data_IF_304754009586
#
_entry.id   IF_304754009586
#
_cell.length_a   1.000
_cell.length_b   1.000
_cell.length_c   1.000
_cell.angle_alpha   90.00
_cell.angle_beta   90.00
_cell.angle_gamma   90.00
#
_symmetry.space_group_name_H-M   'P 1'
#
loop_
_entity.id
_entity.type
_entity.pdbx_description
1 polymer ?
#
# COMPACT_ATOMS: atom_id res chain seq x y z
N UNK A 1 12.89 -11.96 38.91
CA UNK A 1 11.27 -12.63 39.06
C UNK A 1 10.68 -11.65 39.30
N UNK A 2 10.24 -10.81 38.67
CA UNK A 2 8.94 -11.30 37.62
C UNK A 2 8.39 -10.73 36.42
N UNK A 3 8.18 -11.39 35.34
CA UNK A 3 7.43 -10.72 33.90
C UNK A 3 5.85 -11.15 33.88
N UNK A 4 5.25 -9.79 33.72
CA UNK A 4 3.66 -10.45 33.40
C UNK A 4 3.72 -10.95 31.70
N UNK A 5 2.99 -11.52 32.22
CA UNK A 5 1.75 -12.50 30.99
C UNK A 5 0.94 -11.89 30.85
N UNK A 6 0.97 -11.00 30.21
CA UNK A 6 -0.34 -10.26 29.12
C UNK A 6 -0.03 -10.27 27.60
N UNK A 7 -0.15 -10.99 26.48
CA UNK A 7 0.13 -11.14 24.98
C UNK A 7 -1.09 -11.33 25.04
N UNK A 8 -2.51 -11.25 25.06
CA UNK A 8 -3.48 -11.97 24.56
C UNK A 8 -4.73 -10.36 24.35
N UNK A 9 -3.94 -9.73 24.14
CA UNK A 9 -4.60 -8.02 24.13
C UNK A 9 -4.60 -7.59 22.95
N UNK A 10 -3.88 -7.88 22.37
CA UNK A 10 -3.31 -7.32 21.12
C UNK A 10 -4.08 -7.51 19.74
N UNK A 11 -4.78 -8.63 19.40
CA UNK A 11 -5.30 -9.34 18.46
C UNK A 11 -6.59 -8.67 17.72
N UNK A 12 -6.60 -7.70 16.61
CA UNK A 12 -8.32 -7.50 16.77
C UNK A 12 -9.08 -8.77 15.87
N UNK A 13 -10.16 -8.76 15.90
CA UNK A 13 -10.89 -9.65 15.80
C UNK A 13 -10.98 -10.00 14.18
N UNK A 14 -10.59 -10.86 13.40
CA UNK A 14 -11.14 -10.61 11.73
C UNK A 14 -12.41 -11.49 12.02
N UNK A 15 -13.66 -10.66 11.48
CA UNK A 15 -15.15 -11.55 11.49
C UNK A 15 -15.23 -11.33 10.24
N UNK A 16 -15.31 -12.93 9.25
CA UNK A 16 -15.04 -13.74 8.36
C UNK A 16 -16.95 -13.85 8.15
N UNK A 17 -17.60 -12.67 7.89
CA UNK A 17 -18.85 -13.25 7.58
C UNK A 17 -18.98 -13.65 6.12
N UNK A 18 -18.60 -14.28 5.85
CA UNK A 18 -18.95 -14.94 4.30
C UNK A 18 -20.55 -14.45 3.84
N UNK A 19 -20.46 -13.82 2.65
CA UNK A 19 -21.67 -13.28 1.87
C UNK A 19 -21.92 -14.60 0.24
N UNK A 20 -23.01 -15.80 1.29
CA UNK A 20 -23.34 -16.39 0.04
C UNK A 20 -24.27 -15.91 -0.31
N UNK A 21 -24.29 -15.85 -1.81
CA UNK A 21 -25.56 -15.04 -2.75
C UNK A 21 -25.87 -16.14 -3.46
N UNK A 22 -26.91 -17.17 -2.62
CA UNK A 22 -27.67 -17.79 -3.70
C UNK A 22 -28.76 -17.68 -4.26
N UNK A 23 -28.32 -17.13 -5.65
CA UNK A 23 -29.95 -16.93 -6.58
C UNK A 23 -30.32 -17.74 -7.02
N UNK A 24 -31.23 -19.35 -6.55
CA UNK A 24 -31.86 -20.26 -7.26
C UNK A 24 -32.96 -19.87 -7.78
N UNK A 25 -33.14 -19.73 -9.25
CA UNK A 25 -34.72 -19.23 -10.42
C UNK A 25 -35.25 -20.76 -10.09
N UNK A 26 -36.41 -20.98 -9.37
CA UNK A 26 -37.63 -21.20 -9.49
C UNK A 26 -38.40 -21.07 -10.37
N UNK A 27 -38.63 -20.67 -11.34
CA UNK A 27 -39.42 -20.50 -12.83
C UNK A 27 -41.15 -21.46 -11.94
N UNK A 28 -41.95 -20.59 -11.87
CA UNK A 28 -43.11 -21.02 -12.07
C UNK A 28 -44.40 -19.76 -12.83
N UNK A 29 -44.93 -20.65 -13.82
CA UNK A 29 -46.09 -20.39 -14.44
C UNK A 29 -47.04 -19.34 -15.16
N UNK A 30 -46.80 -19.18 -16.87
CA UNK A 30 -47.96 -18.43 -17.28
C UNK A 30 -49.01 -17.96 -16.52
N UNK A 31 -49.25 -16.83 -17.15
CA UNK A 31 -51.05 -16.51 -17.67
C UNK A 31 -50.75 -16.15 -19.05
N UNK A 32 -53.07 -16.82 -19.24
CA UNK A 32 -53.14 -16.71 -20.78
C UNK A 32 -53.75 -15.29 -20.92
N UNK A 33 -53.44 -15.30 -22.80
CA UNK A 33 -54.20 -14.15 -23.65
C UNK A 33 -54.78 -12.99 -23.17
N UNK A 34 -54.39 -12.51 -23.83
CA UNK A 34 -54.95 -10.91 -23.67
C UNK A 34 -54.38 -9.51 -24.69
N UNK A 35 -54.71 -8.77 -26.19
CA UNK A 35 -54.43 -7.81 -26.88
C UNK A 35 -53.44 -6.80 -26.44
N UNK A 36 -52.69 -6.42 -27.18
CA UNK A 36 -51.78 -5.62 -27.08
C UNK A 36 -52.56 -4.38 -26.82
N UNK A 37 -51.43 -3.05 -25.54
CA UNK A 37 -51.22 -1.47 -26.11
C UNK A 37 -49.83 -1.64 -25.47
N UNK A 38 -48.45 -0.99 -26.14
CA UNK A 38 -47.49 -0.95 -26.14
C UNK A 38 -47.28 0.63 -25.14
N UNK A 39 -47.15 0.68 -24.01
CA UNK A 39 -47.06 1.51 -23.21
C UNK A 39 -45.16 1.86 -24.12
N UNK A 40 -45.11 3.14 -24.32
CA UNK A 40 -43.74 3.49 -25.17
C UNK A 40 -43.42 4.18 -23.95
N UNK A 41 -42.72 4.04 -22.87
CA UNK A 41 -41.98 4.62 -21.59
C UNK A 41 -40.73 4.74 -22.42
N UNK A 42 -40.27 6.11 -22.70
CA UNK A 42 -38.99 6.16 -23.50
C UNK A 42 -38.23 6.23 -21.97
N UNK A 43 -37.46 5.52 -22.20
CA UNK A 43 -36.56 4.95 -20.29
C UNK A 43 -35.69 5.77 -21.50
N UNK A 44 -35.07 7.12 -20.32
CA UNK A 44 -34.05 7.57 -20.04
C UNK A 44 -32.50 6.75 -19.96
N UNK A 45 -32.04 6.07 -21.15
CA UNK A 45 -30.67 5.54 -21.77
C UNK A 45 -29.50 6.34 -20.93
N UNK A 46 -29.69 6.52 -19.65
CA UNK A 46 -28.62 6.89 -19.18
C UNK A 46 -27.23 6.10 -19.38
N UNK A 47 -26.54 6.18 -20.02
CA UNK A 47 -25.44 5.26 -20.43
C UNK A 47 -24.18 5.67 -19.31
N UNK A 48 -24.52 5.14 -18.11
CA UNK A 48 -23.71 5.29 -17.17
C UNK A 48 -22.46 4.10 -17.77
N UNK A 49 -21.47 4.73 -18.13
CA UNK A 49 -20.32 4.29 -18.69
C UNK A 49 -19.12 3.55 -17.22
N UNK A 50 -19.88 3.29 -16.37
CA UNK A 50 -18.72 2.31 -15.32
C UNK A 50 -17.95 1.95 -15.86
N UNK A 51 -16.90 2.73 -15.60
CA UNK A 51 -15.22 2.32 -15.96
C UNK A 51 -14.94 1.24 -14.79
N UNK A 52 -14.82 0.20 -15.34
CA UNK A 52 -14.13 -1.16 -13.93
C UNK A 52 -13.05 -0.68 -13.74
N UNK A 53 -12.60 -0.19 -12.75
CA UNK A 53 -11.34 0.10 -12.23
C UNK A 53 -11.06 -1.09 -12.05
N UNK A 54 -10.46 -1.91 -12.72
CA UNK A 54 -9.75 -3.46 -12.28
C UNK A 54 -8.59 -2.74 -10.79
N UNK A 55 -9.14 -3.13 -9.20
CA UNK A 55 -8.40 -2.75 -8.28
C UNK A 55 -6.90 -3.44 -8.72
N UNK A 56 -5.73 -3.10 -9.28
CA UNK A 56 -4.89 -3.72 -9.42
C UNK A 56 -3.91 -4.18 -7.80
N UNK A 57 -4.16 -5.23 -7.69
CA UNK A 57 -3.36 -6.24 -6.58
C UNK A 57 -2.25 -5.11 -5.80
N UNK A 58 -2.62 -4.32 -5.04
CA UNK A 58 -1.13 -2.98 -4.24
C UNK A 58 -0.75 -4.02 -3.81
N UNK A 59 0.56 -4.08 -4.13
CA UNK A 59 1.83 -4.88 -2.91
C UNK A 59 2.53 -3.82 -2.65
N UNK A 60 2.65 -3.93 -0.94
CA UNK A 60 3.64 -3.06 0.25
C UNK A 60 4.87 -3.48 -0.07
N UNK A 61 6.18 -2.39 -0.22
CA UNK A 61 7.03 -2.09 -0.08
C UNK A 61 7.36 -1.34 1.14
N UNK A 62 7.96 -2.17 1.88
CA UNK A 62 9.02 -1.91 3.20
C UNK A 62 10.14 -1.34 2.75
N UNK A 63 10.67 0.21 3.17
CA UNK A 63 11.93 1.05 2.79
C UNK A 63 12.40 1.25 3.74
N UNK A 64 14.01 1.13 4.23
CA UNK A 64 14.34 1.83 5.22
C UNK A 64 15.12 3.56 4.51
N UNK A 65 14.79 4.48 5.47
CA UNK A 65 15.30 5.75 5.36
C UNK A 65 16.99 5.74 5.00
N UNK A 66 17.16 6.53 3.20
CA UNK A 66 18.57 6.65 3.29
C UNK A 66 19.26 5.19 2.46
N UNK A 67 18.48 4.04 2.28
CA UNK A 67 18.42 2.89 1.68
C UNK A 67 18.29 2.88 0.12
N UNK A 68 19.10 2.34 -0.90
CA UNK A 68 18.03 1.99 -2.07
C UNK A 68 17.79 0.61 -1.49
N UNK A 69 16.48 0.02 -2.63
CA UNK A 69 16.22 -1.17 -3.07
C UNK A 69 16.11 -1.28 -4.76
N UNK A 70 16.61 -2.57 -4.70
CA UNK A 70 16.50 -3.37 -6.50
C UNK A 70 15.14 -4.11 -6.61
N UNK A 71 13.99 -3.41 -7.27
CA UNK A 71 12.81 -4.22 -7.68
C UNK A 71 13.40 -4.94 -9.38
N UNK A 72 12.86 -5.80 -9.01
CA UNK A 72 12.82 -6.49 -10.48
C UNK A 72 11.62 -7.13 -11.13
N UNK A 73 11.45 -6.86 -12.58
CA UNK A 73 10.05 -7.22 -13.14
C UNK A 73 10.21 -8.45 -13.73
N UNK A 74 8.90 -8.93 -14.14
CA UNK A 74 9.00 -9.92 -15.39
C UNK A 74 8.65 -9.35 -16.66
N UNK A 75 8.10 -8.12 -16.44
CA UNK A 75 7.79 -7.73 -18.05
C UNK A 75 8.50 -6.25 -17.77
N UNK A 76 8.85 -5.16 -19.12
CA UNK A 76 9.05 -4.31 -19.14
C UNK A 76 8.62 -3.34 -19.45
N UNK A 77 9.32 -2.49 -18.01
CA UNK A 77 8.57 -0.74 -17.53
C UNK A 77 9.45 0.09 -18.36
N UNK A 78 8.58 1.30 -18.70
CA UNK A 78 8.39 2.14 -19.85
C UNK A 78 8.36 3.13 -18.41
N UNK A 79 7.52 4.10 -17.70
CA UNK A 79 7.30 4.56 -16.75
C UNK A 79 7.14 4.44 -15.30
N UNK A 80 8.01 5.18 -14.67
CA UNK A 80 7.46 4.98 -13.41
C UNK A 80 6.93 6.26 -12.51
N UNK A 81 6.21 6.18 -11.90
CA UNK A 81 5.42 7.34 -11.34
C UNK A 81 5.53 7.11 -9.82
N UNK A 82 6.01 8.25 -8.97
CA UNK A 82 5.80 8.21 -7.75
C UNK A 82 4.87 9.37 -7.22
N UNK A 83 3.69 9.07 -6.15
CA UNK A 83 2.81 10.16 -5.58
C UNK A 83 3.54 11.07 -5.13
N UNK A 84 4.64 10.96 -4.16
CA UNK A 84 5.35 12.41 -3.67
C UNK A 84 7.00 11.91 -3.89
N UNK A 85 7.82 12.42 -4.41
CA UNK A 85 9.03 12.48 -4.68
C UNK A 85 10.00 12.64 -3.45
N UNK A 86 9.49 13.21 -2.50
CA UNK A 86 9.80 13.89 -1.32
C UNK A 86 10.31 12.67 -0.41
N UNK A 87 9.29 11.71 -0.36
CA UNK A 87 9.30 10.33 0.58
C UNK A 87 10.32 9.52 -0.02
N UNK A 88 10.12 8.93 -1.40
CA UNK A 88 10.94 8.37 -1.87
C UNK A 88 10.73 8.14 -3.62
N UNK A 89 12.81 8.20 -4.10
CA UNK A 89 12.48 8.43 -5.44
C UNK A 89 12.98 6.86 -6.13
N UNK A 90 12.75 7.00 -7.77
CA UNK A 90 12.92 5.98 -7.88
C UNK A 90 13.74 5.91 -9.85
N UNK A 91 14.33 5.25 -10.02
CA UNK A 91 14.93 5.32 -11.70
C UNK A 91 15.07 3.97 -12.11
N UNK A 92 14.96 4.38 -13.32
CA UNK A 92 14.87 2.80 -14.55
C UNK A 92 16.31 2.38 -14.25
N UNK A 93 17.17 1.77 -14.16
CA UNK A 93 18.74 1.14 -14.42
C UNK A 93 18.76 0.36 -15.46
N UNK A 94 17.45 -0.45 -15.77
CA UNK A 94 17.37 -0.91 -17.30
C UNK A 94 15.79 -1.12 -17.22
N UNK A 95 15.58 -1.77 -18.21
CA UNK A 95 13.99 -2.21 -18.96
C UNK A 95 13.15 -2.82 -17.76
N UNK A 96 13.38 -3.96 -17.22
CA UNK A 96 13.22 -4.99 -15.87
C UNK A 96 13.42 -4.57 -14.80
N UNK A 97 14.52 -3.48 -14.61
CA UNK A 97 15.28 -3.19 -13.08
C UNK A 97 14.73 -2.26 -12.65
N UNK A 98 14.49 -1.55 -11.52
CA UNK A 98 14.32 -0.34 -10.91
C UNK A 98 15.00 0.14 -9.37
N UNK A 99 15.50 0.81 -9.26
CA UNK A 99 16.20 1.16 -8.16
C UNK A 99 15.51 2.32 -7.41
N UNK A 100 15.15 1.95 -6.22
CA UNK A 100 13.81 2.66 -5.53
C UNK A 100 14.51 3.19 -4.29
N UNK A 101 14.93 4.57 -4.25
CA UNK A 101 15.84 5.03 -2.99
C UNK A 101 14.77 5.89 -2.10
N UNK A 102 14.80 5.49 -0.81
CA UNK A 102 13.43 6.56 0.48
C UNK A 102 14.91 7.37 0.79
N UNK A 103 14.03 8.57 0.74
CA UNK A 103 14.40 9.68 1.11
C UNK A 103 13.74 10.43 2.49
N UNK A 104 12.58 10.05 2.67
CA UNK A 104 12.26 10.91 4.03
C UNK A 104 10.97 9.70 4.57
N UNK A 105 11.03 9.89 5.47
CA UNK A 105 10.06 8.99 6.69
C UNK A 105 8.72 9.25 6.09
N UNK A 106 7.52 7.91 5.47
CA UNK A 106 6.23 8.43 5.36
C UNK A 106 5.51 7.07 4.44
N UNK A 107 4.31 7.56 3.92
CA UNK A 107 3.57 6.44 3.11
C UNK A 107 3.60 7.21 1.76
N UNK A 108 3.87 7.02 0.86
CA UNK A 108 3.77 6.88 -1.02
C UNK A 108 3.11 5.72 -1.75
N UNK A 109 3.02 6.09 -2.77
CA UNK A 109 2.96 5.33 -3.93
C UNK A 109 3.87 5.05 -4.89
N UNK A 110 4.09 3.99 -5.58
CA UNK A 110 4.75 4.08 -6.73
C UNK A 110 4.14 3.11 -7.88
N UNK A 111 3.70 3.77 -9.13
CA UNK A 111 3.15 2.98 -10.36
C UNK A 111 3.94 2.89 -11.42
N UNK A 112 4.34 1.61 -11.90
CA UNK A 112 5.15 1.16 -12.42
C UNK A 112 3.96 1.09 -14.13
N UNK A 113 4.34 1.55 -15.16
CA UNK A 113 3.59 1.55 -16.40
C UNK A 113 4.56 0.76 -17.82
N UNK A 114 3.92 -0.35 -18.42
CA UNK A 114 4.86 -0.84 -19.66
C UNK A 114 4.67 -0.16 -20.78
N UNK A 115 4.42 -0.96 -21.85
CA UNK A 115 4.02 -0.49 -23.20
C UNK A 115 2.62 -0.08 -23.24
N UNK A 116 2.64 1.22 -24.30
CA UNK A 116 0.94 1.22 -24.31
C UNK A 116 0.43 2.05 -22.69
N UNK A 117 1.24 2.01 -22.11
CA UNK A 117 0.68 2.67 -20.80
C UNK A 117 -0.03 1.12 -19.62
N UNK A 118 0.29 0.20 -20.07
CA UNK A 118 -0.58 -1.10 -19.03
C UNK A 118 0.40 -0.64 -17.76
N UNK A 119 -0.37 -1.19 -17.05
CA UNK A 119 -0.20 -1.18 -15.45
C UNK A 119 0.71 -2.31 -15.18
N UNK A 120 1.96 -2.43 -15.19
CA UNK A 120 2.30 -3.77 -14.40
C UNK A 120 2.21 -3.28 -13.17
N UNK A 121 2.26 -2.37 -12.13
CA UNK A 121 2.38 -2.67 -10.72
C UNK A 121 2.06 -1.76 -10.05
N UNK A 122 1.45 -1.86 -9.29
CA UNK A 122 1.11 -0.36 -8.20
C UNK A 122 1.45 -0.68 -6.47
N UNK A 123 2.34 -0.11 -6.01
CA UNK A 123 2.93 -0.42 -4.88
C UNK A 123 2.67 0.68 -3.84
N UNK A 124 2.72 0.53 -2.38
CA UNK A 124 2.49 1.19 -1.35
C UNK A 124 3.88 1.28 -0.64
N UNK A 125 4.87 2.28 -1.08
CA UNK A 125 6.14 2.54 -0.35
C UNK A 125 5.82 3.01 0.93
N UNK A 126 6.80 2.33 2.06
CA UNK A 126 6.34 2.57 3.62
C UNK A 126 7.91 2.65 3.80
N UNK A 127 7.77 4.06 3.98
CA UNK A 127 9.39 4.38 4.73
C UNK A 127 9.38 4.31 5.90
N UNK A 128 10.59 3.77 6.54
CA UNK A 128 10.76 3.78 8.22
C UNK A 128 12.14 4.26 8.14
N UNK A 129 12.23 4.74 9.64
CA UNK A 129 13.30 5.08 10.08
C UNK A 129 14.17 3.91 10.18
N UNK A 130 16.02 4.45 9.94
CA UNK A 130 16.86 3.30 10.11
C UNK A 130 16.93 3.26 11.42
N UNK A 131 16.11 2.68 12.07
CA UNK A 131 16.26 2.51 13.71
C UNK A 131 17.76 1.32 14.03
N UNK A 132 17.92 0.43 13.30
CA UNK A 132 19.38 -0.13 12.95
C UNK A 132 20.69 0.62 13.53
N UNK A 133 20.24 1.98 13.31
CA UNK A 133 21.10 2.56 13.76
C UNK A 133 21.58 3.59 14.84
N UNK A 134 20.05 3.34 15.25
CA UNK A 134 20.11 4.62 16.33
C UNK A 134 19.67 3.42 17.82
N UNK A 135 20.55 3.52 18.85
CA UNK A 135 20.48 2.97 19.99
C UNK A 135 20.79 3.71 21.06
N UNK A 136 19.26 3.00 22.59
CA UNK A 136 18.90 4.43 23.26
C UNK A 136 20.34 3.90 24.30
N UNK A 137 21.02 4.13 25.14
CA UNK A 137 21.56 3.32 26.63
C UNK A 137 20.71 4.00 27.43
N UNK A 138 20.64 3.11 28.56
CA UNK A 138 20.33 3.85 29.90
C UNK A 138 21.30 3.71 30.92
N UNK A 139 21.72 4.66 31.68
CA UNK A 139 22.51 4.64 32.45
C UNK A 139 22.13 4.94 33.93
N UNK A 140 21.08 4.67 34.76
CA UNK A 140 20.91 4.93 36.12
C UNK A 140 19.57 5.65 35.12
N UNK A 141 18.97 6.79 35.54
CA UNK A 141 18.19 8.02 35.37
C UNK A 141 18.41 8.35 33.75
N UNK A 142 19.91 8.78 33.87
CA UNK A 142 20.43 9.41 32.10
C UNK A 142 20.46 8.39 31.19
N UNK A 143 19.61 8.75 30.30
CA UNK A 143 19.01 8.65 28.68
C UNK A 143 20.19 9.15 28.03
N UNK A 144 21.31 8.48 27.29
CA UNK A 144 21.55 8.81 26.11
C UNK A 144 21.28 8.12 24.59
N UNK A 145 21.10 8.88 23.61
CA UNK A 145 20.94 8.06 22.35
C UNK A 145 22.08 8.54 21.38
N UNK A 146 22.29 7.00 20.87
CA UNK A 146 23.47 7.00 19.75
C UNK A 146 22.77 6.60 18.54
N UNK A 147 23.98 6.87 17.12
CA UNK A 147 23.84 6.43 16.14
C UNK A 147 25.44 5.63 15.42
N UNK A 148 24.93 4.33 15.35
CA UNK A 148 26.34 2.91 14.98
C UNK A 148 25.84 3.18 13.20
N UNK A 149 27.17 3.19 13.17
CA UNK A 149 27.49 2.87 11.91
C UNK A 149 29.12 2.20 11.51
N UNK A 150 29.02 0.91 12.17
CA UNK A 150 30.49 0.24 12.94
C UNK A 150 30.93 0.61 13.86
N UNK A 151 30.88 2.02 14.31
CA UNK A 151 31.23 2.50 15.74
C UNK A 151 30.12 3.87 15.82
N UNK A 152 29.35 3.45 17.23
CA UNK A 152 28.28 4.34 17.97
C UNK A 152 28.99 6.00 18.67
N UNK A 153 28.15 6.57 18.11
CA UNK A 153 28.92 8.21 18.20
C UNK A 153 27.48 8.44 18.95
N UNK A 154 27.62 9.16 20.42
CA UNK A 154 26.32 10.21 20.48
C UNK A 154 25.72 10.94 20.16
N UNK A 155 24.48 11.29 19.63
CA UNK A 155 23.49 12.49 18.90
C UNK A 155 23.34 13.72 19.70
N UNK A 156 23.71 14.62 19.10
CA UNK A 156 23.34 15.78 20.19
C UNK A 156 22.05 16.35 20.55
N UNK A 157 21.79 16.37 22.14
CA UNK A 157 20.24 16.43 22.08
C UNK A 157 20.51 18.27 22.42
N UNK A 158 19.84 18.92 21.22
CA UNK A 158 19.87 19.91 21.31
C UNK A 158 18.64 20.24 22.45
N UNK A 159 18.72 20.60 23.69
CA UNK A 159 17.81 20.98 24.85
C UNK A 159 17.64 22.15 24.59
N UNK A 160 16.60 22.11 24.12
CA UNK A 160 15.92 24.03 24.00
C UNK A 160 15.64 24.26 25.27
N UNK A 161 16.44 24.38 26.13
CA UNK A 161 16.19 25.08 27.57
C UNK A 161 15.56 26.44 26.98
N UNK A 162 14.15 26.73 27.12
CA UNK A 162 14.31 27.83 27.88
C UNK A 162 13.93 28.23 29.37
#
# INVERSE_FOLDING_TARGET
>A
MDAPEDWDRCMPALNSKSVVVSVVLLGLALPSHGAADEVVVGRLSRTDSSRVVEVGREVAINATLDFAQVLKFESPARTIIIGNPAIADGTLSDETTIVLTAKAVGTTNMIVLGEAGREIANFVVSVTANSRQTTTVHQGEAQQVYTCAGTCRPVAQTTNSK
#
